data_IF_119771640395
#
_entry.id   IF_119771640395
#
_cell.length_a   1.000
_cell.length_b   1.000
_cell.length_c   1.000
_cell.angle_alpha   90.00
_cell.angle_beta   90.00
_cell.angle_gamma   90.00
#
_symmetry.space_group_name_H-M   'P 1'
#
loop_
_entity.id
_entity.type
_entity.pdbx_description
1 polymer ?
#
# COMPACT_ATOMS: atom_id res chain seq x y z
N UNK A 1 -17.67 26.32 15.27
CA UNK A 1 -16.96 26.18 16.30
C UNK A 1 -16.33 26.10 14.93
N UNK A 2 -15.56 26.24 15.75
CA UNK A 2 -15.08 25.76 15.41
C UNK A 2 -14.18 25.12 15.38
N UNK A 3 -14.25 25.06 14.78
CA UNK A 3 -14.01 24.03 14.15
C UNK A 3 -13.43 23.75 15.25
N UNK A 4 -13.24 22.69 14.58
CA UNK A 4 -12.97 22.14 15.61
C UNK A 4 -11.56 22.67 16.65
N UNK A 5 -11.76 22.56 17.43
CA UNK A 5 -10.39 22.45 18.49
C UNK A 5 -9.74 21.98 18.32
N UNK A 6 -8.40 21.08 18.34
CA UNK A 6 -7.46 20.89 17.91
C UNK A 6 -7.73 19.21 18.81
N UNK A 7 -8.01 19.18 19.76
CA UNK A 7 -8.38 18.27 20.31
C UNK A 7 -9.55 17.45 19.93
N UNK A 8 -10.60 17.94 19.59
CA UNK A 8 -11.66 17.24 18.61
C UNK A 8 -11.08 16.47 17.34
N UNK A 9 -10.56 17.24 16.75
CA UNK A 9 -9.80 16.99 15.55
C UNK A 9 -9.04 15.90 15.94
N UNK A 10 -8.59 15.56 16.60
CA UNK A 10 -7.22 14.34 17.22
C UNK A 10 -8.62 13.27 17.42
N UNK A 11 -9.76 13.22 17.78
CA UNK A 11 -10.49 12.65 18.17
C UNK A 11 -11.37 11.94 17.01
N UNK A 12 -11.21 13.09 15.64
CA UNK A 12 -12.04 12.66 15.11
C UNK A 12 -10.96 11.44 13.61
N UNK A 13 -9.40 11.93 14.78
CA UNK A 13 -8.81 11.22 13.58
C UNK A 13 -8.66 9.50 14.45
N UNK A 14 -9.40 8.63 14.11
CA UNK A 14 -9.21 7.58 15.16
C UNK A 14 -7.75 6.73 14.84
N UNK A 15 -7.41 6.75 14.15
CA UNK A 15 -6.46 6.28 13.46
C UNK A 15 -5.07 6.90 14.35
N UNK A 16 -4.05 5.52 13.58
CA UNK A 16 -2.63 6.28 14.78
C UNK A 16 -2.06 7.16 12.41
N UNK A 17 -1.28 7.48 13.43
CA UNK A 17 -0.83 8.67 11.98
C UNK A 17 0.04 7.42 11.01
N UNK A 18 -0.08 8.16 9.76
CA UNK A 18 0.59 7.62 8.84
C UNK A 18 2.27 7.77 9.23
N UNK A 19 2.69 8.25 9.68
CA UNK A 19 4.51 8.67 9.50
C UNK A 19 4.76 7.67 10.06
N UNK A 20 4.21 7.02 10.83
CA UNK A 20 5.16 5.59 11.40
C UNK A 20 6.10 4.49 10.34
N UNK A 21 4.64 4.31 9.36
CA UNK A 21 4.95 3.89 8.40
C UNK A 21 5.26 3.94 7.21
N UNK A 22 5.30 5.59 7.00
CA UNK A 22 5.89 6.13 5.93
C UNK A 22 7.31 5.75 6.25
N UNK A 23 8.18 6.18 7.74
CA UNK A 23 9.13 5.68 7.98
C UNK A 23 9.64 4.39 7.82
N UNK A 24 8.76 3.50 7.99
CA UNK A 24 9.37 2.05 7.95
C UNK A 24 9.46 2.20 6.44
N UNK A 25 9.16 1.92 5.68
CA UNK A 25 9.18 2.21 4.10
C UNK A 25 10.61 2.86 3.57
N UNK A 26 11.00 4.40 4.20
CA UNK A 26 11.88 5.01 3.43
C UNK A 26 13.09 4.19 4.12
N UNK A 27 13.28 3.88 5.27
CA UNK A 27 14.20 3.08 5.99
C UNK A 27 14.69 1.72 5.43
N UNK A 28 13.72 0.77 5.15
CA UNK A 28 13.67 -0.20 4.98
C UNK A 28 14.19 0.11 3.15
N UNK A 29 13.88 0.95 2.57
CA UNK A 29 14.77 1.17 0.96
C UNK A 29 16.30 1.54 1.02
N UNK A 30 16.17 2.44 2.25
CA UNK A 30 17.71 2.80 2.04
C UNK A 30 18.33 1.28 2.96
N UNK A 31 17.86 0.48 3.32
CA UNK A 31 19.01 -0.50 4.05
C UNK A 31 19.31 -1.22 2.45
N UNK A 32 18.07 -1.39 2.22
CA UNK A 32 17.74 -2.57 0.53
C UNK A 32 18.67 -1.47 -0.57
N UNK A 33 19.25 0.05 -0.11
CA UNK A 33 19.98 0.73 -1.24
C UNK A 33 18.69 0.82 -2.93
N UNK A 34 17.47 1.18 -2.42
CA UNK A 34 16.72 1.25 -3.32
C UNK A 34 16.56 3.15 -3.40
N UNK A 35 16.56 3.88 -4.62
CA UNK A 35 16.35 5.14 -4.53
C UNK A 35 15.05 5.46 -4.12
N UNK A 36 14.39 6.32 -3.25
CA UNK A 36 13.77 6.68 -3.15
C UNK A 36 13.25 8.24 -3.46
N UNK A 37 12.49 8.77 -4.04
CA UNK A 37 12.04 9.86 -4.65
C UNK A 37 10.49 10.15 -4.16
N UNK A 38 9.56 9.83 -3.25
CA UNK A 38 8.81 10.57 -2.71
C UNK A 38 8.53 11.23 -1.51
N UNK A 39 7.72 12.54 -1.32
CA UNK A 39 7.15 12.90 -0.29
C UNK A 39 6.66 12.47 0.15
N UNK A 40 6.34 12.58 1.79
CA UNK A 40 5.03 12.22 2.62
C UNK A 40 4.04 12.18 1.72
N UNK A 41 3.84 13.48 1.19
CA UNK A 41 2.32 13.64 1.01
C UNK A 41 1.83 12.90 -0.31
N UNK A 42 2.77 12.37 -1.03
CA UNK A 42 3.03 11.14 -1.70
C UNK A 42 2.36 9.95 -1.64
N UNK A 43 3.18 9.50 -0.35
CA UNK A 43 3.02 8.23 -0.10
C UNK A 43 2.14 8.30 1.15
N UNK A 44 1.02 9.29 1.70
CA UNK A 44 0.32 9.18 1.97
C UNK A 44 -0.94 8.87 1.31
N UNK A 45 -1.10 9.39 0.09
CA UNK A 45 -2.04 9.45 -0.43
C UNK A 45 -2.42 7.93 -1.36
N UNK A 46 -0.40 7.45 -1.64
CA UNK A 46 -0.59 6.36 -1.76
C UNK A 46 -1.40 4.78 -0.69
N UNK A 47 -1.25 5.69 0.35
CA UNK A 47 -1.25 4.52 0.91
C UNK A 47 -3.36 4.81 1.71
N UNK A 48 -3.66 5.51 0.94
CA UNK A 48 -5.04 6.04 1.38
C UNK A 48 -6.29 5.41 -0.19
N UNK A 49 -5.30 4.61 -1.18
CA UNK A 49 -5.69 4.34 -2.23
C UNK A 49 -5.99 3.15 -2.62
N UNK A 50 -7.00 2.95 -3.69
CA UNK A 50 -7.25 1.74 -3.76
C UNK A 50 -6.61 0.64 -3.87
N UNK A 51 -6.15 -0.29 -4.48
CA UNK A 51 -5.30 -1.33 -4.58
C UNK A 51 -5.46 -1.23 -6.24
N UNK A 52 -4.36 -0.71 -7.19
CA UNK A 52 -3.71 -0.60 -8.26
C UNK A 52 -4.57 -1.84 -9.43
N UNK A 53 -4.02 -3.01 -8.42
CA UNK A 53 -4.29 -4.35 -9.29
C UNK A 53 -5.99 -4.87 -9.28
N UNK A 54 -6.35 -5.23 -8.08
CA UNK A 54 -7.82 -5.43 -7.65
C UNK A 54 -8.82 -4.91 -6.90
N UNK A 55 -8.51 -3.57 -6.52
CA UNK A 55 -9.60 -2.38 -6.48
C UNK A 55 -10.00 -2.19 -5.33
N UNK A 56 -9.42 -3.47 -4.02
CA UNK A 56 -9.94 -3.41 -2.90
C UNK A 56 -9.51 -1.93 -2.01
N UNK A 57 -10.59 -1.35 -1.28
CA UNK A 57 -9.66 -0.41 0.28
C UNK A 57 -9.03 -0.48 0.49
N UNK A 58 -8.17 0.70 1.37
CA UNK A 58 -7.10 0.40 2.14
C UNK A 58 -7.69 -0.42 3.13
N UNK A 59 -6.95 -2.24 3.57
CA UNK A 59 -7.35 -3.27 4.73
C UNK A 59 -6.29 -3.70 4.81
N UNK A 60 -5.21 -3.38 4.95
CA UNK A 60 -4.08 -3.77 5.67
C UNK A 60 -4.20 -3.08 7.08
N UNK A 61 -4.05 -3.75 8.67
CA UNK A 61 -3.71 -2.90 9.44
C UNK A 61 -2.52 -2.82 10.25
N UNK A 62 -2.49 -0.73 10.02
CA UNK A 62 -0.91 -0.65 11.06
C UNK A 62 -1.26 -0.88 12.51
N UNK A 63 -0.31 -1.47 12.99
CA UNK A 63 -0.62 -1.47 14.57
C UNK A 63 1.15 -0.86 15.16
N UNK A 64 1.23 0.36 16.40
CA UNK A 64 2.05 0.39 16.98
C UNK A 64 2.37 -0.41 18.52
N UNK A 65 3.08 -0.77 18.97
CA UNK A 65 3.60 -1.53 20.14
C UNK A 65 2.90 -0.72 21.07
N UNK A 66 1.67 -0.76 21.84
CA UNK A 66 1.76 -0.21 23.11
C UNK A 66 0.82 1.19 22.49
N UNK A 67 0.07 1.20 21.13
CA UNK A 67 -0.86 2.13 21.10
C UNK A 67 -2.16 0.86 20.94
N UNK A 68 -3.83 1.62 21.17
CA UNK A 68 -4.47 0.77 20.68
C UNK A 68 -4.72 0.87 19.53
N UNK A 69 -4.83 2.67 19.02
CA UNK A 69 -5.30 2.81 17.86
C UNK A 69 -4.22 1.93 16.57
N UNK A 70 -5.12 2.07 15.65
CA UNK A 70 -4.89 0.94 14.28
C UNK A 70 -4.64 2.15 13.26
N UNK A 71 -4.16 2.00 11.74
CA UNK A 71 -4.14 3.11 10.85
C UNK A 71 -3.96 1.58 9.67
N UNK A 72 -5.43 1.66 8.93
CA UNK A 72 -5.52 1.30 7.84
C UNK A 72 -5.18 2.29 6.76
N UNK A 73 -4.55 1.34 5.59
CA UNK A 73 -3.83 1.57 4.45
C UNK A 73 -3.53 0.86 3.40
N UNK A 74 -3.29 1.21 2.35
CA UNK A 74 -2.87 0.16 1.13
C UNK A 74 -1.13 0.06 0.92
N UNK A 75 -0.16 -0.74 1.09
CA UNK A 75 0.95 -0.54 0.83
C UNK A 75 1.41 0.17 -0.96
N UNK A 76 2.73 0.52 -0.96
CA UNK A 76 3.63 0.70 -2.00
C UNK A 76 4.03 -0.28 -2.96
N UNK A 77 3.18 -0.46 -4.25
CA UNK A 77 4.32 -1.53 -5.52
C UNK A 77 4.93 -0.76 -6.32
N UNK A 78 6.38 -1.27 -6.18
CA UNK A 78 6.75 -0.93 -7.39
C UNK A 78 6.47 -1.35 -8.67
N UNK A 79 6.11 -0.65 -9.56
CA UNK A 79 5.57 -0.97 -11.33
C UNK A 79 6.92 -1.84 -11.46
N UNK A 80 8.05 -1.47 -11.62
CA UNK A 80 9.40 -1.89 -12.11
C UNK A 80 10.19 -2.12 -11.38
N UNK A 81 10.05 -3.31 -10.38
CA UNK A 81 11.67 -3.98 -9.54
C UNK A 81 12.78 -3.38 -9.49
N UNK A 82 13.19 -3.43 -10.51
CA UNK A 82 14.39 -2.99 -10.84
C UNK A 82 14.58 -1.23 -10.79
N UNK A 83 13.89 0.02 -10.77
CA UNK A 83 13.87 0.50 -10.72
C UNK A 83 13.57 0.88 -9.10
N UNK A 84 13.68 2.40 -8.96
CA UNK A 84 12.97 2.70 -6.90
C UNK A 84 12.31 3.06 -6.73
N UNK A 85 11.59 3.83 -5.78
CA UNK A 85 10.49 4.37 -5.16
C UNK A 85 10.62 5.90 -6.06
N UNK A 86 9.96 5.59 -7.05
CA UNK A 86 10.15 7.09 -7.78
C UNK A 86 8.03 7.95 -8.46
N UNK A 87 8.37 8.28 -8.75
CA UNK A 87 6.70 9.55 -8.80
C UNK A 87 5.97 8.14 -9.57
N UNK A 88 6.68 7.93 -10.84
CA UNK A 88 6.12 7.16 -11.84
C UNK A 88 6.39 5.43 -12.13
N UNK A 89 6.18 5.01 -10.70
CA UNK A 89 6.91 3.89 -10.69
C UNK A 89 6.34 3.03 -9.03
N UNK A 90 5.24 3.91 -8.87
CA UNK A 90 4.48 3.51 -7.69
C UNK A 90 3.38 3.35 -7.96
N UNK A 91 2.70 2.44 -7.38
CA UNK A 91 1.01 2.59 -7.55
C UNK A 91 0.62 1.90 -5.92
N UNK A 92 -0.66 2.14 -5.43
CA UNK A 92 -1.23 1.68 -3.97
C UNK A 92 -1.28 0.01 -4.62
N UNK A 93 -0.69 -0.66 -3.72
CA UNK A 93 -1.06 -2.24 -3.79
C UNK A 93 -1.68 -2.85 -2.12
N UNK A 94 -2.76 -3.57 -2.38
CA UNK A 94 -2.88 -4.35 -1.16
C UNK A 94 -1.87 -5.20 -1.15
N UNK A 95 -1.58 -6.00 0.17
CA UNK A 95 -0.88 -7.04 0.80
C UNK A 95 -0.92 -8.36 0.02
N UNK A 96 -2.16 -9.03 -0.10
CA UNK A 96 -2.06 -10.36 -1.10
C UNK A 96 -1.90 -9.60 -2.79
N UNK A 97 -1.82 -8.27 -3.36
CA UNK A 97 -1.59 -8.41 -4.51
C UNK A 97 0.05 -8.47 -4.57
N UNK A 98 0.21 -7.48 -3.34
CA UNK A 98 2.09 -7.36 -3.56
C UNK A 98 2.76 -8.61 -2.99
N UNK A 99 1.85 -9.28 -2.32
CA UNK A 99 2.69 -11.02 -2.27
C UNK A 99 2.58 -11.53 -3.30
N UNK A 100 1.54 -11.50 -4.37
CA UNK A 100 1.58 -12.29 -5.17
C UNK A 100 2.19 -12.28 -6.99
N UNK A 101 2.42 -10.75 -6.79
CA UNK A 101 2.93 -10.34 -8.03
C UNK A 101 4.86 -10.27 -7.94
N UNK A 102 5.19 -10.31 -6.31
CA UNK A 102 6.76 -10.22 -5.79
C UNK A 102 7.20 -9.90 -6.63
N UNK A 103 8.29 -10.28 -7.77
CA UNK A 103 8.95 -9.39 -8.63
C UNK A 103 8.67 -9.56 -10.03
N UNK A 104 7.36 -9.97 -10.34
CA UNK A 104 6.95 -9.85 -11.75
C UNK A 104 6.60 -8.61 -12.55
N UNK A 105 7.05 -8.40 -13.62
CA UNK A 105 6.41 -7.39 -14.41
C UNK A 105 5.32 -7.12 -13.93
N UNK A 106 4.79 -5.64 -14.09
CA UNK A 106 3.08 -5.56 -14.24
C UNK A 106 2.50 -6.55 -15.49
N UNK A 107 2.98 -6.77 -16.54
CA UNK A 107 2.62 -7.69 -17.79
C UNK A 107 2.46 -9.40 -17.39
N UNK A 108 3.55 -9.25 -16.64
CA UNK A 108 3.80 -10.82 -16.26
C UNK A 108 2.90 -11.64 -14.93
N UNK A 109 2.57 -10.06 -14.42
CA UNK A 109 1.65 -10.55 -13.23
C UNK A 109 -0.19 -11.05 -13.81
N UNK A 110 0.27 -9.46 -14.91
CA UNK A 110 -1.38 -9.70 -15.72
C UNK A 110 -1.69 -10.90 -16.50
N UNK A 111 -0.35 -11.65 -16.97
CA UNK A 111 -0.60 -12.31 -17.96
C UNK A 111 -1.30 -13.63 -16.82
N UNK A 112 -0.26 -13.87 -15.63
CA UNK A 112 -0.70 -15.02 -14.19
C UNK A 112 -2.05 -14.75 -14.21
N UNK A 113 -2.01 -14.01 -13.64
CA UNK A 113 -3.66 -13.52 -13.10
C UNK A 113 -4.83 -14.30 -13.77
N UNK A 114 -4.66 -13.59 -15.48
CA UNK A 114 -5.58 -14.59 -16.69
C UNK A 114 -5.78 -15.89 -16.45
N UNK A 115 -4.37 -16.30 -16.34
CA UNK A 115 -4.16 -17.46 -16.44
C UNK A 115 -4.92 -18.47 -15.45
N UNK A 116 -4.36 -17.79 -13.97
CA UNK A 116 -5.44 -18.42 -13.07
C UNK A 116 -6.94 -18.30 -12.86
N UNK A 117 -7.27 -17.01 -13.77
CA UNK A 117 -8.55 -17.02 -13.16
C UNK A 117 -9.03 -17.57 -14.75
N UNK A 118 -9.13 -18.04 -15.58
CA UNK A 118 -9.50 -18.71 -16.78
C UNK A 118 -9.57 -19.92 -16.56
N UNK A 119 -8.51 -20.45 -15.72
CA UNK A 119 -8.63 -21.90 -15.15
C UNK A 119 -9.34 -22.25 -14.10
N UNK A 120 -9.56 -21.56 -13.42
CA UNK A 120 -10.16 -21.61 -11.89
C UNK A 120 -12.05 -21.68 -12.39
N UNK A 121 -11.90 -20.69 -13.56
CA UNK A 121 -13.55 -20.80 -14.17
C UNK A 121 -13.79 -22.28 -14.74
N UNK A 122 -12.91 -22.71 -15.04
CA UNK A 122 -13.67 -24.15 -15.88
C UNK A 122 -13.47 -25.32 -14.46
N UNK A 123 -12.78 -24.74 -13.32
CA UNK A 123 -13.05 -26.10 -12.42
C UNK A 123 -14.41 -25.72 -11.71
N UNK A 124 -15.93 -24.45 -11.71
CA UNK A 124 -16.48 -23.98 -10.91
C UNK A 124 -16.34 -23.96 -9.73
N UNK A 125 -17.42 -24.34 -8.46
CA UNK A 125 -17.01 -23.90 -7.27
C UNK A 125 -16.73 -25.30 -7.02
N UNK A 126 -15.81 -25.23 -6.86
CA UNK A 126 -15.07 -26.45 -5.63
C UNK A 126 -14.29 -26.15 -4.50
#
# INVERSE_FOLDING_TARGET
MPASNPQESRKQKTGLSPAGRFWQYLYAAKRRKIEWDLSKEQVYLLFAGTCHYCGIQPSTVYKRSGCTQTFLYNGIDRIDSSRGYLSDNVVSCCKACNFAKSEMTTGEFRTWVKRVADHMALLGDV
#
